data_IF_765328474235
#
_entry.id   IF_765328474235
#
_cell.length_a   1.000
_cell.length_b   1.000
_cell.length_c   1.000
_cell.angle_alpha   90.00
_cell.angle_beta   90.00
_cell.angle_gamma   90.00
#
_symmetry.space_group_name_H-M   'P 1'
#
loop_
_entity.id
_entity.type
_entity.pdbx_description
1 polymer ?
#
# COMPACT_ATOMS: atom_id res chain seq x y z
N UNK A 1 -4.50 25.54 0.39
CA UNK A 1 -4.53 24.07 0.24
C UNK A 1 -3.51 22.96 0.52
N UNK A 2 -2.24 23.65 -0.43
CA UNK A 2 -1.26 22.39 -0.11
C UNK A 2 -0.84 22.37 1.60
N UNK A 3 -0.63 22.96 2.16
CA UNK A 3 -0.84 22.93 3.88
C UNK A 3 -1.75 21.66 4.66
N UNK A 4 -3.15 22.32 3.99
CA UNK A 4 -4.14 21.47 5.00
C UNK A 4 -4.14 20.15 4.08
N UNK A 5 -3.53 19.67 2.91
CA UNK A 5 -3.23 18.28 2.36
C UNK A 5 -2.00 17.41 3.22
N UNK A 6 -0.77 18.32 3.39
CA UNK A 6 0.25 17.73 4.15
C UNK A 6 -0.15 17.51 5.10
N UNK A 7 -1.08 18.34 6.05
CA UNK A 7 -1.38 17.70 7.86
C UNK A 7 -2.06 16.45 7.23
N UNK A 8 -2.69 15.56 6.57
CA UNK A 8 -3.45 14.55 6.10
C UNK A 8 -2.54 13.28 6.58
N UNK A 9 -0.97 13.51 6.64
CA UNK A 9 0.26 12.68 5.81
C UNK A 9 0.28 12.75 7.76
N UNK A 10 0.53 13.60 8.45
CA UNK A 10 1.19 13.73 9.88
C UNK A 10 0.27 12.61 10.41
N UNK A 11 0.78 11.20 10.97
CA UNK A 11 -0.28 10.63 12.23
C UNK A 11 0.00 10.47 13.42
N UNK A 12 1.28 10.93 13.73
CA UNK A 12 1.16 11.30 15.31
C UNK A 12 0.95 12.72 15.62
N UNK A 13 0.37 13.03 16.90
CA UNK A 13 0.21 14.13 17.96
C UNK A 13 2.02 15.01 17.95
N UNK A 14 2.37 14.32 18.01
CA UNK A 14 3.95 14.98 18.09
C UNK A 14 4.19 15.80 16.49
N UNK A 15 4.12 14.87 15.26
CA UNK A 15 4.34 15.62 14.32
C UNK A 15 3.24 16.92 13.71
N UNK A 16 2.13 16.23 14.01
CA UNK A 16 0.89 17.50 13.92
C UNK A 16 1.43 19.30 15.06
N UNK A 17 1.45 18.74 15.96
CA UNK A 17 2.39 19.66 17.36
C UNK A 17 3.73 20.43 16.93
N UNK A 18 4.58 19.39 16.08
CA UNK A 18 5.75 20.25 15.60
C UNK A 18 5.47 20.47 14.09
N UNK A 19 4.61 20.19 13.29
CA UNK A 19 4.45 21.30 12.18
C UNK A 19 3.71 22.44 12.44
N UNK A 20 2.90 22.88 13.37
CA UNK A 20 1.54 23.77 13.58
C UNK A 20 2.99 24.69 14.37
N UNK A 21 4.14 24.21 15.41
CA UNK A 21 4.98 25.16 15.67
C UNK A 21 5.67 25.84 14.97
N UNK A 22 6.32 25.35 13.82
CA UNK A 22 6.84 25.56 12.92
C UNK A 22 6.55 27.00 11.60
N UNK A 23 4.98 26.74 12.00
CA UNK A 23 4.31 28.02 10.75
C UNK A 23 4.30 28.57 11.95
N UNK A 24 4.00 28.64 13.56
CA UNK A 24 3.98 29.64 14.29
C UNK A 24 5.21 30.50 14.54
N UNK A 25 6.48 29.52 14.45
CA UNK A 25 8.07 30.35 14.09
C UNK A 25 7.47 31.01 12.64
N UNK A 26 7.74 30.92 11.36
CA UNK A 26 7.36 31.29 10.46
C UNK A 26 6.27 33.10 10.47
N UNK A 27 5.38 32.57 11.08
CA UNK A 27 4.20 33.55 10.97
C UNK A 27 4.87 34.92 11.81
N UNK A 28 5.73 34.32 12.85
CA UNK A 28 5.83 35.34 14.02
C UNK A 28 6.96 36.69 13.10
N UNK A 29 6.32 37.43 12.57
CA UNK A 29 6.93 38.87 11.44
C UNK A 29 7.41 39.86 12.06
N UNK A 30 7.58 39.46 13.65
CA UNK A 30 8.57 40.62 14.25
C UNK A 30 10.18 39.75 14.35
N UNK A 31 9.51 38.39 14.18
CA UNK A 31 11.07 37.85 14.82
C UNK A 31 12.22 37.35 13.29
N UNK A 32 13.14 38.24 13.64
CA UNK A 32 14.09 38.02 11.84
C UNK A 32 14.50 36.76 11.95
N UNK A 33 14.17 35.86 12.73
CA UNK A 33 14.67 34.20 13.08
C UNK A 33 13.74 33.77 12.04
N UNK A 34 12.74 34.31 12.40
CA UNK A 34 11.14 33.24 11.61
C UNK A 34 11.77 31.86 10.81
N UNK A 35 11.95 32.37 9.46
CA UNK A 35 12.74 31.01 8.82
C UNK A 35 13.79 30.40 9.29
N UNK A 36 14.56 30.65 9.88
CA UNK A 36 15.51 29.42 10.59
C UNK A 36 15.43 28.76 11.31
N UNK A 37 14.22 29.16 12.50
CA UNK A 37 13.19 28.98 13.14
C UNK A 37 12.37 27.40 12.58
N UNK A 38 11.61 28.46 11.20
CA UNK A 38 10.75 27.35 10.52
C UNK A 38 12.01 25.98 10.07
N UNK A 39 12.93 26.40 9.15
CA UNK A 39 13.72 25.13 9.04
C UNK A 39 14.29 24.55 9.86
N UNK A 40 14.73 24.78 10.79
CA UNK A 40 15.32 23.82 11.65
C UNK A 40 14.10 22.79 12.14
N UNK A 41 12.63 22.77 12.98
CA UNK A 41 11.61 22.34 12.86
C UNK A 41 11.01 21.70 11.46
N UNK A 42 11.36 22.32 11.00
CA UNK A 42 10.62 21.39 9.62
C UNK A 42 11.63 20.05 9.37
N UNK A 43 13.25 20.47 9.49
CA UNK A 43 13.77 19.22 9.22
C UNK A 43 13.97 18.03 10.49
N UNK A 44 13.43 18.53 11.47
CA UNK A 44 13.28 17.40 12.54
C UNK A 44 12.02 16.59 12.23
N UNK A 45 10.66 17.50 12.17
CA UNK A 45 9.61 16.65 11.44
C UNK A 45 9.78 15.85 10.17
N UNK A 46 10.49 16.63 9.06
CA UNK A 46 11.19 15.64 7.61
C UNK A 46 11.43 14.21 8.52
N UNK A 47 12.84 14.14 9.39
CA UNK A 47 13.44 13.18 10.14
C UNK A 47 12.31 11.79 11.17
N UNK A 48 11.50 12.72 11.65
CA UNK A 48 10.14 11.60 12.31
C UNK A 48 9.91 11.17 11.22
N UNK A 49 8.65 11.86 10.31
CA UNK A 49 8.25 11.50 9.25
C UNK A 49 8.64 10.32 8.28
N UNK A 50 10.85 10.28 8.29
CA UNK A 50 11.03 9.36 7.48
C UNK A 50 11.26 8.15 9.01
N UNK A 51 11.59 8.46 10.17
CA UNK A 51 11.82 7.42 10.89
C UNK A 51 10.60 6.49 10.57
N UNK A 52 9.57 7.39 10.79
CA UNK A 52 8.36 6.05 11.15
C UNK A 52 7.91 5.10 9.63
N UNK A 53 8.16 6.16 8.40
CA UNK A 53 7.72 5.77 6.96
C UNK A 53 8.92 4.62 7.14
N UNK A 54 9.89 4.83 7.47
CA UNK A 54 11.53 3.84 7.06
C UNK A 54 11.71 3.41 8.38
N UNK A 55 11.36 2.64 9.24
CA UNK A 55 12.23 2.40 10.78
C UNK A 55 13.66 1.71 10.54
N UNK A 56 14.48 1.64 11.14
CA UNK A 56 16.18 1.22 10.72
C UNK A 56 16.38 -0.31 10.65
N UNK A 57 15.50 -1.22 11.33
CA UNK A 57 15.54 -2.40 11.42
C UNK A 57 14.70 -3.20 9.97
N UNK A 58 13.73 -2.59 9.43
CA UNK A 58 13.60 -2.85 8.19
C UNK A 58 14.47 -2.75 7.15
N UNK A 59 15.00 -1.20 6.98
CA UNK A 59 15.60 -0.79 5.97
C UNK A 59 17.06 -1.55 6.13
N UNK A 60 17.35 -2.34 7.50
CA UNK A 60 18.60 -2.90 6.92
C UNK A 60 18.31 -4.07 7.24
N UNK A 61 17.20 -5.12 6.69
CA UNK A 61 16.84 -6.25 6.54
C UNK A 61 17.01 -6.05 4.98
N UNK A 62 16.57 -5.05 4.08
CA UNK A 62 16.12 -4.88 2.59
C UNK A 62 17.67 -5.44 2.30
N UNK A 63 17.38 -6.09 1.11
CA UNK A 63 18.51 -6.80 0.47
C UNK A 63 19.51 -6.15 -0.87
N UNK A 64 18.66 -5.08 -1.37
CA UNK A 64 19.08 -3.88 -1.31
C UNK A 64 19.88 -2.70 -0.47
N UNK A 65 20.03 -3.01 0.69
CA UNK A 65 20.59 -2.33 1.76
C UNK A 65 21.78 -2.40 1.78
N UNK A 66 22.67 -1.26 2.21
CA UNK A 66 24.29 -0.69 1.45
C UNK A 66 24.71 -0.55 3.03
N UNK A 67 25.65 -1.06 3.87
CA UNK A 67 26.03 -0.15 5.04
C UNK A 67 26.39 1.27 4.72
N UNK A 68 26.16 2.61 5.09
CA UNK A 68 26.89 3.76 4.52
C UNK A 68 28.07 3.66 5.07
N UNK A 69 28.70 4.17 4.77
CA UNK A 69 30.13 4.68 5.36
C UNK A 69 29.97 6.17 6.31
N UNK A 70 29.64 5.79 6.93
CA UNK A 70 29.09 7.34 8.10
C UNK A 70 28.75 6.38 9.28
N UNK A 71 28.90 6.80 11.02
CA UNK A 71 28.61 6.62 11.97
C UNK A 71 26.92 6.48 12.17
N UNK A 72 26.02 6.54 10.80
CA UNK A 72 24.73 6.19 11.09
C UNK A 72 24.38 4.93 10.76
N UNK A 73 23.41 3.84 11.34
CA UNK A 73 23.07 3.07 10.74
C UNK A 73 22.52 2.81 9.10
N UNK A 74 21.35 4.23 9.35
CA UNK A 74 20.64 4.23 8.08
C UNK A 74 20.81 5.96 8.04
N UNK A 75 21.11 5.82 6.41
CA UNK A 75 20.85 7.27 5.81
C UNK A 75 19.55 7.46 4.87
N UNK A 76 19.34 8.91 5.07
CA UNK A 76 18.12 9.85 4.82
C UNK A 76 17.93 9.13 3.34
N UNK A 77 18.79 8.70 2.11
CA UNK A 77 17.83 8.37 0.70
C UNK A 77 17.87 7.09 0.87
N UNK A 78 18.34 6.71 1.83
CA UNK A 78 18.07 4.86 2.43
C UNK A 78 16.40 5.13 2.59
N UNK A 79 15.99 5.79 3.81
CA UNK A 79 14.64 5.81 3.86
C UNK A 79 13.99 5.96 2.47
N UNK A 80 13.93 7.47 2.48
CA UNK A 80 13.49 7.55 1.25
C UNK A 80 13.13 6.62 0.59
N UNK A 81 14.23 6.13 -0.04
CA UNK A 81 14.07 4.66 -1.30
C UNK A 81 12.94 3.62 -0.43
N UNK A 82 13.44 2.78 1.05
CA UNK A 82 12.46 2.32 1.70
C UNK A 82 11.40 3.02 1.71
N UNK A 83 10.95 3.97 2.00
CA UNK A 83 9.71 4.74 1.82
C UNK A 83 8.48 4.57 1.02
N UNK A 84 9.03 4.84 0.01
CA UNK A 84 8.54 5.02 -1.70
C UNK A 84 8.58 3.04 -1.76
N UNK A 85 9.73 2.15 -2.55
CA UNK A 85 10.03 0.74 -2.71
C UNK A 85 9.91 -0.24 -1.53
N UNK A 86 10.28 0.40 0.06
CA UNK A 86 10.06 -1.28 0.67
C UNK A 86 11.10 -1.74 0.57
N UNK A 87 10.92 -2.90 0.15
CA UNK A 87 11.65 -4.29 0.40
C UNK A 87 11.91 -4.70 -1.22
N UNK A 88 11.62 -3.87 -1.86
CA UNK A 88 11.10 -4.22 -3.74
C UNK A 88 12.48 -3.94 -4.25
N UNK A 89 13.05 -4.76 -5.24
CA UNK A 89 14.42 -4.44 -6.18
C UNK A 89 13.89 -3.48 -6.50
N UNK A 90 15.41 -2.64 -7.40
CA UNK A 90 15.40 -1.72 -7.82
C UNK A 90 14.46 -1.65 -9.39
N UNK A 91 15.11 -3.20 -10.44
CA UNK A 91 14.68 -3.61 -11.56
C UNK A 91 12.93 -3.58 -11.41
N UNK A 92 12.56 -4.26 -10.66
CA UNK A 92 11.42 -4.30 -10.14
C UNK A 92 10.60 -3.35 -9.89
N UNK A 93 10.89 -1.81 -9.02
CA UNK A 93 10.31 -0.63 -9.29
C UNK A 93 10.09 0.31 -10.73
N UNK A 94 11.21 -0.02 -11.19
CA UNK A 94 11.80 0.89 -12.97
C UNK A 94 11.23 -0.32 -13.74
N UNK A 95 11.33 -1.77 -14.21
CA UNK A 95 11.03 -2.01 -15.40
C UNK A 95 9.92 -2.74 -15.16
N UNK A 96 9.47 -3.54 -14.01
CA UNK A 96 7.58 -3.89 -14.00
C UNK A 96 6.70 -2.94 -13.38
N UNK A 97 6.81 -2.09 -12.73
CA UNK A 97 5.53 -0.72 -12.45
C UNK A 97 6.22 0.03 -13.16
N UNK A 98 7.57 0.58 -13.76
CA UNK A 98 7.90 1.66 -14.59
C UNK A 98 7.52 2.61 -14.12
N UNK A 99 8.41 3.00 -12.95
CA UNK A 99 8.29 4.13 -11.65
C UNK A 99 9.82 4.46 -11.69
N UNK A 100 9.83 6.40 -11.99
CA UNK A 100 10.99 6.71 -12.19
C UNK A 100 10.67 7.76 -10.83
N UNK A 101 11.91 6.84 -9.59
CA UNK A 101 11.75 7.05 -8.18
C UNK A 101 13.03 8.21 -7.85
N UNK A 102 13.93 8.24 -9.22
CA UNK A 102 15.46 9.00 -8.92
C UNK A 102 15.40 10.19 -9.03
N UNK A 103 14.05 10.93 -9.29
CA UNK A 103 13.46 12.27 -9.95
C UNK A 103 13.18 12.67 -8.20
N UNK A 104 12.33 11.88 -6.97
CA UNK A 104 11.58 12.41 -6.23
C UNK A 104 12.74 12.17 -4.95
N UNK A 105 13.82 11.36 -5.18
CA UNK A 105 14.81 11.18 -4.33
C UNK A 105 15.70 12.26 -4.56
N UNK A 106 16.25 12.89 -5.34
CA UNK A 106 16.97 13.97 -6.17
C UNK A 106 16.26 15.28 -5.03
N UNK A 107 14.87 15.76 -5.45
CA UNK A 107 14.51 16.89 -4.89
C UNK A 107 14.18 16.64 -3.23
N UNK A 108 14.16 16.02 -2.56
CA UNK A 108 14.05 15.58 -1.60
C UNK A 108 15.19 15.73 -1.08
N UNK A 109 16.09 14.87 -1.73
CA UNK A 109 17.90 15.61 -1.61
C UNK A 109 17.93 17.11 -1.36
N UNK A 110 17.38 17.65 -2.33
CA UNK A 110 17.62 19.34 -2.42
C UNK A 110 16.91 19.96 -1.59
N UNK A 111 15.58 19.89 -1.26
CA UNK A 111 15.02 20.54 -0.01
C UNK A 111 15.34 20.71 1.29
N UNK A 112 16.26 19.06 1.72
CA UNK A 112 16.91 19.16 2.91
C UNK A 112 18.24 19.76 2.72
N UNK A 113 18.89 19.90 2.42
CA UNK A 113 19.75 20.46 1.96
C UNK A 113 19.59 21.88 2.44
N UNK A 114 18.97 22.49 1.81
CA UNK A 114 18.23 23.76 1.68
C UNK A 114 17.87 24.32 2.84
N UNK A 115 16.82 23.55 3.46
CA UNK A 115 16.63 23.57 4.83
C UNK A 115 18.17 23.68 5.73
N UNK A 116 18.34 23.11 5.81
CA UNK A 116 20.02 22.79 6.29
C UNK A 116 20.89 24.09 6.51
N UNK A 117 21.23 24.57 5.21
CA UNK A 117 21.34 25.71 5.31
C UNK A 117 20.85 27.25 6.15
N UNK A 118 19.62 26.85 6.18
CA UNK A 118 18.87 28.10 6.95
C UNK A 118 19.04 27.30 8.62
N UNK A 119 19.42 26.42 8.66
CA UNK A 119 19.55 26.23 10.10
C UNK A 119 20.59 26.61 10.98
N UNK A 120 21.54 27.02 9.99
CA UNK A 120 23.06 27.90 10.23
C UNK A 120 22.84 29.35 10.00
N UNK A 121 22.54 30.32 10.65
CA UNK A 121 22.52 31.96 10.68
C UNK A 121 23.19 32.42 10.76
N UNK A 122 23.33 33.31 9.21
CA UNK A 122 24.63 34.10 9.11
C UNK A 122 23.99 34.51 8.18
N UNK A 123 24.45 35.53 7.44
CA UNK A 123 24.23 37.08 7.07
C UNK A 123 23.04 36.98 6.04
N UNK A 124 23.61 36.25 4.67
CA UNK A 124 22.47 35.46 3.99
C UNK A 124 21.30 34.27 4.10
N UNK A 125 21.75 34.18 5.34
CA UNK A 125 20.21 33.42 6.19
C UNK A 125 19.11 34.15 7.15
N UNK A 126 19.96 35.36 7.30
CA UNK A 126 19.22 36.04 8.11
C UNK A 126 18.29 36.81 7.91
N UNK A 127 17.10 37.33 8.28
CA UNK A 127 16.05 38.12 8.14
C UNK A 127 15.76 37.85 6.43
N UNK A 128 15.49 36.38 5.92
CA UNK A 128 15.02 36.86 4.14
C UNK A 128 13.77 37.08 4.15
N UNK A 129 13.90 37.84 2.78
CA UNK A 129 12.58 38.38 2.02
C UNK A 129 11.09 37.33 2.31
N UNK A 130 10.39 38.35 2.52
CA UNK A 130 8.83 37.05 2.64
C UNK A 130 8.40 36.48 1.74
N UNK A 131 9.31 37.20 0.05
CA UNK A 131 8.64 36.26 -1.13
C UNK A 131 9.59 34.78 -0.76
N UNK A 132 11.06 35.03 -0.35
CA UNK A 132 12.01 33.92 -0.28
C UNK A 132 11.66 32.79 0.47
N UNK A 133 11.13 33.29 1.51
CA UNK A 133 10.37 31.95 2.46
C UNK A 133 9.17 31.64 1.87
N UNK A 134 7.80 32.47 1.12
CA UNK A 134 7.22 31.62 0.91
C UNK A 134 7.89 30.66 -0.44
N UNK A 135 8.53 30.91 -1.33
CA UNK A 135 9.36 30.29 -2.09
C UNK A 135 10.32 28.70 -1.42
N UNK A 136 10.59 29.04 -0.39
CA UNK A 136 10.88 27.70 0.03
C UNK A 136 9.68 27.13 0.72
N UNK A 137 8.53 27.49 1.57
CA UNK A 137 7.61 26.95 1.86
C UNK A 137 6.99 25.94 0.94
N UNK A 138 6.85 26.41 0.20
CA UNK A 138 5.95 26.05 -1.38
C UNK A 138 6.43 24.79 -1.99
N UNK A 139 7.73 25.15 -2.19
CA UNK A 139 9.24 23.56 -2.70
C UNK A 139 9.18 22.87 -1.61
N UNK A 140 9.53 23.12 -0.42
CA UNK A 140 8.74 22.33 0.42
C UNK A 140 7.73 21.37 0.42
N UNK A 141 6.55 21.69 0.66
CA UNK A 141 5.05 21.44 0.61
C UNK A 141 5.18 20.46 -0.77
N UNK A 142 5.23 21.24 -1.84
CA UNK A 142 5.22 20.49 -3.31
C UNK A 142 5.98 18.78 -3.13
N UNK A 143 7.48 19.21 -3.14
CA UNK A 143 8.21 17.75 -2.76
C UNK A 143 7.92 17.08 -2.09
N UNK A 144 7.17 16.91 -0.52
CA UNK A 144 6.86 16.04 -0.19
C UNK A 144 5.25 16.05 0.00
N UNK A 145 4.50 16.33 -1.37
CA UNK A 145 3.55 15.88 -1.69
C UNK A 145 3.73 14.85 -2.54
N UNK A 146 4.42 15.15 -3.06
CA UNK A 146 4.76 14.64 -4.60
C UNK A 146 5.94 13.04 -3.59
N UNK A 147 6.50 13.29 -2.51
CA UNK A 147 7.08 11.64 -2.05
C UNK A 147 5.94 10.87 -1.56
N UNK A 148 4.74 11.24 -1.25
CA UNK A 148 3.63 10.73 -0.42
C UNK A 148 2.57 10.24 -1.56
N UNK A 149 2.45 11.06 -2.84
CA UNK A 149 2.12 10.48 -4.26
C UNK A 149 2.68 9.38 -4.96
N UNK A 150 4.26 9.17 -4.76
CA UNK A 150 4.80 7.95 -5.57
C UNK A 150 4.66 7.04 -4.87
N UNK A 151 4.37 6.89 -3.19
CA UNK A 151 4.33 6.11 -2.03
C UNK A 151 2.92 5.45 -2.70
N UNK A 152 2.19 6.43 -2.93
CA UNK A 152 0.97 5.62 -2.70
C UNK A 152 0.88 5.03 -4.28
N UNK A 153 1.28 5.62 -5.40
CA UNK A 153 1.30 5.26 -6.99
C UNK A 153 2.29 3.97 -7.03
N UNK A 154 3.42 3.92 -5.79
CA UNK A 154 3.67 2.44 -5.74
C UNK A 154 3.01 1.35 -5.39
N UNK A 155 2.35 1.67 -4.77
CA UNK A 155 1.26 0.57 -3.92
C UNK A 155 0.38 -0.27 -5.07
N UNK A 156 0.06 1.12 -5.71
CA UNK A 156 -1.41 0.89 -6.76
C UNK A 156 -0.69 -0.17 -7.91
N UNK A 157 0.09 0.84 -8.71
CA UNK A 157 1.19 -0.12 -9.71
C UNK A 157 1.93 -1.23 -9.41
N UNK A 158 1.76 -1.53 -7.90
CA UNK A 158 2.32 -3.44 -7.56
C UNK A 158 0.88 -4.14 -7.42
N UNK A 159 -0.38 -3.58 -7.16
CA UNK A 159 -1.58 -4.45 -7.42
C UNK A 159 -2.20 -4.50 -8.60
N UNK A 160 -1.91 -3.58 -9.54
CA UNK A 160 -1.95 -4.14 -11.09
C UNK A 160 -1.16 -4.81 -11.62
N UNK A 161 0.39 -4.67 -11.31
CA UNK A 161 1.48 -5.81 -11.99
C UNK A 161 0.76 -6.94 -11.70
N UNK A 162 0.03 -7.18 -10.70
CA UNK A 162 0.03 -8.66 -9.84
C UNK A 162 -1.47 -9.21 -9.97
N UNK A 163 -2.48 -8.89 -10.51
CA UNK A 163 -3.87 -8.92 -10.56
C UNK A 163 -3.44 -10.16 -11.18
N UNK A 164 -3.24 -10.45 -12.59
CA UNK A 164 -3.93 -11.42 -13.50
C UNK A 164 -2.75 -12.74 -12.40
N UNK A 165 -1.32 -12.52 -11.71
CA UNK A 165 -0.79 -14.07 -10.92
C UNK A 165 -1.68 -14.00 -10.16
N UNK A 166 -2.62 -13.18 -9.06
CA UNK A 166 -3.05 -13.48 -7.58
C UNK A 166 -4.54 -14.12 -9.24
N UNK A 167 -5.07 -13.56 -9.77
CA UNK A 167 -6.01 -14.19 -10.29
C UNK A 167 -5.82 -16.21 -10.47
N UNK A 168 -4.86 -16.00 -10.99
CA UNK A 168 -4.07 -17.56 -11.52
C UNK A 168 -4.87 -18.42 -10.77
N UNK A 169 -3.79 -17.73 -9.20
CA UNK A 169 -3.39 -18.86 -8.03
C UNK A 169 -4.71 -18.85 -7.54
N UNK A 170 -5.73 -17.98 -7.10
CA UNK A 170 -6.99 -17.59 -6.70
C UNK A 170 -7.87 -19.03 -7.62
N UNK A 171 -8.04 -18.90 -8.38
CA UNK A 171 -9.05 -19.92 -9.99
C UNK A 171 -8.24 -21.50 -9.23
N UNK A 172 -6.73 -21.29 -9.17
CA UNK A 172 -6.66 -23.20 -9.42
C UNK A 172 -7.23 -23.35 -7.46
N UNK A 173 -6.86 -22.65 -6.34
CA UNK A 173 -7.36 -22.99 -5.11
C UNK A 173 -8.94 -23.04 -5.16
N UNK A 174 -9.54 -21.99 -5.80
CA UNK A 174 -10.84 -22.42 -5.65
C UNK A 174 -11.33 -24.31 -6.33
N UNK A 175 -10.61 -24.45 -7.48
CA UNK A 175 -10.67 -25.75 -8.01
C UNK A 175 -10.09 -26.66 -6.91
N UNK A 176 -9.17 -26.54 -6.26
CA UNK A 176 -8.91 -27.57 -5.56
C UNK A 176 -9.58 -27.53 -4.16
N UNK A 177 -10.45 -26.64 -3.76
CA UNK A 177 -11.40 -27.16 -2.70
C UNK A 177 -12.64 -27.21 -3.01
N UNK A 178 -13.19 -27.13 -4.46
CA UNK A 178 -14.53 -27.15 -4.61
C UNK A 178 -15.76 -28.48 -3.77
N UNK A 179 -14.72 -29.34 -3.84
CA UNK A 179 -15.61 -30.63 -3.40
C UNK A 179 -15.95 -30.20 -1.86
N UNK A 180 -15.70 -29.23 -1.74
CA UNK A 180 -15.90 -28.99 0.19
C UNK A 180 -17.65 -29.11 0.02
N UNK A 181 -18.00 -28.38 -0.95
CA UNK A 181 -19.37 -27.78 -1.44
C UNK A 181 -20.42 -29.20 -2.11
N UNK A 182 -20.02 -30.10 -2.03
CA UNK A 182 -20.66 -31.49 -2.22
C UNK A 182 -20.93 -31.72 -0.52
N UNK A 183 -20.28 -31.43 0.56
CA UNK A 183 -21.30 -31.42 1.57
C UNK A 183 -22.96 -30.99 1.45
N UNK A 184 -23.25 -29.76 0.68
CA UNK A 184 -24.32 -29.26 0.59
C UNK A 184 -25.46 -30.02 -0.03
N UNK A 185 -24.49 -30.58 -1.47
CA UNK A 185 -25.53 -30.76 -2.79
C UNK A 185 -25.04 -32.29 -3.05
N UNK A 186 -25.14 -32.87 -3.85
CA UNK A 186 -24.94 -34.83 -4.19
C UNK A 186 -23.96 -34.31 -5.32
N UNK A 187 -23.76 -33.19 -5.95
CA UNK A 187 -22.62 -32.89 -6.70
C UNK A 187 -22.53 -31.22 -6.42
N UNK A 188 -21.42 -30.84 -6.50
CA UNK A 188 -21.04 -29.36 -7.12
C UNK A 188 -20.27 -29.35 -8.22
N UNK A 189 -20.34 -28.79 -9.65
CA UNK A 189 -19.37 -28.38 -10.54
C UNK A 189 -19.21 -27.05 -10.50
N UNK A 190 -18.10 -27.17 -10.93
CA UNK A 190 -17.09 -25.67 -11.57
C UNK A 190 -18.25 -24.98 -12.34
N UNK A 191 -18.60 -23.47 -11.65
CA UNK A 191 -19.19 -22.26 -12.35
C UNK A 191 -18.19 -21.12 -13.24
N UNK A 192 -18.59 -20.54 -12.64
CA UNK A 192 -18.05 -19.05 -12.71
C UNK A 192 -17.75 -18.44 -11.16
N UNK A 193 -16.73 -17.40 -11.58
CA UNK A 193 -16.15 -16.72 -10.34
C UNK A 193 -15.97 -15.38 -10.75
N UNK A 194 -16.11 -14.63 -9.80
CA UNK A 194 -15.70 -13.32 -9.64
C UNK A 194 -14.77 -12.30 -8.41
N UNK A 195 -13.43 -11.85 -8.93
CA UNK A 195 -12.67 -10.90 -7.94
C UNK A 195 -13.67 -9.82 -7.82
N UNK A 196 -13.98 -9.78 -6.30
CA UNK A 196 -14.69 -8.22 -6.07
C UNK A 196 -13.49 -7.31 -5.95
N UNK A 197 -12.21 -7.94 -5.23
CA UNK A 197 -11.18 -6.52 -4.73
C UNK A 197 -9.87 -7.08 -4.30
N UNK A 198 -9.28 -7.04 -4.52
CA UNK A 198 -8.01 -6.94 -4.81
C UNK A 198 -6.84 -5.93 -3.69
N UNK A 199 -6.40 -6.36 -2.25
CA UNK A 199 -6.56 -5.19 -1.38
C UNK A 199 -4.54 -5.33 -1.31
N UNK A 200 -3.99 -4.79 -1.05
CA UNK A 200 -2.17 -5.15 -0.89
C UNK A 200 -2.45 -4.36 0.80
N UNK A 201 -2.30 -5.52 1.31
CA UNK A 201 -2.30 -5.16 3.05
C UNK A 201 -1.15 -4.77 3.67
N UNK A 202 -0.48 -5.68 3.36
CA UNK A 202 0.81 -5.19 4.07
C UNK A 202 2.18 -5.26 2.75
N UNK A 203 3.22 -4.61 3.26
CA UNK A 203 4.55 -4.76 2.49
C UNK A 203 5.93 -4.00 3.29
N UNK A 204 6.82 -4.65 3.40
CA UNK A 204 7.62 -4.79 3.91
C UNK A 204 8.87 -5.13 3.49
N UNK A 205 10.55 -5.59 4.49
CA UNK A 205 11.19 -5.67 4.13
C UNK A 205 11.62 -6.85 3.34
N UNK A 206 10.47 -8.00 3.07
CA UNK A 206 10.85 -9.26 2.68
C UNK A 206 9.73 -10.03 2.68
N UNK A 207 8.50 -9.41 2.52
CA UNK A 207 7.23 -9.58 2.46
C UNK A 207 5.88 -8.75 1.12
N UNK A 208 5.45 -9.10 0.75
CA UNK A 208 4.30 -8.25 0.59
C UNK A 208 3.17 -9.14 0.59
N UNK A 209 1.69 -8.92 1.16
CA UNK A 209 0.52 -9.82 1.47
C UNK A 209 -1.07 -8.70 0.96
N UNK A 210 -1.69 -9.57 0.15
CA UNK A 210 -3.27 -9.28 -0.37
C UNK A 210 -3.93 -10.18 0.76
N UNK A 211 -4.96 -9.39 0.51
CA UNK A 211 -6.17 -10.06 0.47
C UNK A 211 -7.45 -9.83 -0.68
N UNK A 212 -8.12 -10.91 -0.76
CA UNK A 212 -9.08 -11.01 -1.73
C UNK A 212 -10.45 -11.59 -1.23
N UNK A 213 -11.12 -10.98 -2.27
CA UNK A 213 -12.58 -11.20 -1.45
C UNK A 213 -13.37 -10.94 -2.88
N UNK A 214 -14.34 -12.46 -3.18
CA UNK A 214 -14.88 -12.51 -4.65
C UNK A 214 -16.10 -13.67 -4.29
N UNK A 215 -16.44 -14.34 -5.44
CA UNK A 215 -17.75 -14.92 -5.28
C UNK A 215 -17.47 -16.14 -6.32
N UNK A 216 -17.75 -17.26 -6.05
CA UNK A 216 -17.81 -17.82 -6.84
C UNK A 216 -19.08 -18.32 -7.15
N UNK A 217 -19.78 -19.08 -8.39
CA UNK A 217 -21.14 -19.02 -9.12
C UNK A 217 -20.81 -21.09 -9.50
N UNK A 218 -20.97 -21.93 -8.42
CA UNK A 218 -21.30 -23.21 -8.19
C UNK A 218 -22.43 -23.61 -9.16
N UNK A 219 -22.80 -24.51 -9.83
CA UNK A 219 -23.64 -25.81 -10.10
C UNK A 219 -23.86 -26.52 -9.23
N UNK A 220 -25.19 -26.66 -8.46
CA UNK A 220 -25.54 -27.62 -7.53
C UNK A 220 -25.92 -28.81 -8.14
N UNK A 221 -26.20 -29.83 -7.96
CA UNK A 221 -27.15 -30.78 -8.01
C UNK A 221 -27.47 -31.81 -7.42
N UNK A 222 -29.01 -31.55 -7.18
CA UNK A 222 -29.64 -32.66 -6.04
C UNK A 222 -30.01 -33.99 -6.57
N UNK A 223 -29.72 -35.49 -6.33
CA UNK A 223 -29.89 -36.12 -7.39
C UNK A 223 -29.15 -36.68 -8.01
N UNK A 224 -28.90 -37.90 -8.51
CA UNK A 224 -28.60 -38.54 -10.08
C UNK A 224 -29.06 -38.10 -10.72
N UNK A 225 -28.21 -38.20 -12.13
CA UNK A 225 -28.32 -37.36 -13.18
C UNK A 225 -29.76 -38.07 -13.72
N UNK A 226 -30.09 -39.15 -13.39
CA UNK A 226 -31.18 -40.00 -13.64
C UNK A 226 -32.46 -39.14 -13.03
N UNK A 227 -32.21 -38.84 -12.02
CA UNK A 227 -33.26 -38.42 -11.28
C UNK A 227 -33.77 -36.85 -11.56
N UNK A 228 -32.68 -35.71 -12.07
CA UNK A 228 -32.43 -34.68 -12.94
C UNK A 228 -33.17 -35.04 -14.08
N UNK A 229 -33.11 -35.94 -14.83
CA UNK A 229 -33.32 -36.35 -16.01
C UNK A 229 -35.31 -36.90 -15.93
N UNK A 230 -35.94 -37.31 -14.65
CA UNK A 230 -37.06 -37.16 -14.31
C UNK A 230 -37.84 -36.21 -13.99
N UNK A 231 -37.09 -35.43 -13.43
CA UNK A 231 -37.83 -33.86 -12.59
C UNK A 231 -37.91 -34.78 -10.96
N UNK A 232 -37.39 -35.61 -10.84
CA UNK A 232 -37.21 -36.44 -9.25
C UNK A 232 -35.82 -35.53 -8.83
N UNK A 233 -35.05 -34.89 -9.46
CA UNK A 233 -34.04 -34.00 -9.02
C UNK A 233 -33.97 -32.29 -9.55
N UNK A 234 -32.86 -31.73 -9.29
CA UNK A 234 -32.55 -30.35 -9.58
C UNK A 234 -31.28 -29.96 -9.53
N UNK A 235 -30.91 -28.72 -10.42
CA UNK A 235 -29.96 -28.08 -10.63
C UNK A 235 -29.96 -26.32 -10.58
N UNK A 236 -29.48 -26.14 -9.86
CA UNK A 236 -29.42 -25.05 -9.67
C UNK A 236 -28.11 -24.38 -9.24
N UNK A 237 -27.79 -22.71 -9.64
CA UNK A 237 -26.58 -22.36 -9.49
C UNK A 237 -26.76 -21.00 -7.91
N UNK A 238 -26.19 -20.73 -7.01
CA UNK A 238 -26.05 -20.14 -5.92
C UNK A 238 -24.76 -19.50 -5.68
N UNK A 239 -24.68 -17.88 -5.65
CA UNK A 239 -23.46 -17.28 -5.50
C UNK A 239 -22.62 -17.70 -3.58
N UNK A 240 -21.23 -17.83 -3.89
CA UNK A 240 -20.69 -18.47 -2.40
C UNK A 240 -20.11 -17.55 -2.60
N UNK A 241 -19.28 -16.33 -1.14
CA UNK A 241 -18.84 -15.85 -1.16
C UNK A 241 -17.40 -16.45 -1.08
N UNK A 242 -16.11 -15.99 -1.34
CA UNK A 242 -14.82 -16.79 -0.50
C UNK A 242 -13.63 -15.21 -0.33
N UNK A 243 -13.25 -15.17 0.38
CA UNK A 243 -11.92 -14.65 0.61
C UNK A 243 -10.90 -15.39 0.97
N UNK A 244 -9.37 -14.91 0.50
CA UNK A 244 -8.24 -15.27 1.16
C UNK A 244 -6.98 -14.68 1.33
N UNK A 245 -5.92 -14.96 1.94
CA UNK A 245 -4.86 -14.19 1.96
C UNK A 245 -3.85 -14.63 1.14
N UNK A 246 -2.86 -13.99 0.58
CA UNK A 246 -1.81 -14.03 -0.71
C UNK A 246 -0.71 -13.46 0.20
N UNK A 247 0.63 -14.29 0.28
CA UNK A 247 2.13 -13.76 0.53
C UNK A 247 2.75 -13.99 -0.10
N UNK A 248 3.84 -13.03 -0.92
CA UNK A 248 4.89 -13.43 -1.31
C UNK A 248 6.23 -12.93 -1.11
N UNK A 249 7.47 -13.21 -1.37
CA UNK A 249 8.72 -12.40 -0.94
C UNK A 249 9.04 -11.26 -1.75
N UNK A 250 9.36 -10.29 -1.38
CA UNK A 250 9.93 -8.98 -2.19
C UNK A 250 10.85 -9.24 -3.03
N UNK A 251 11.72 -10.22 -3.16
CA UNK A 251 12.66 -10.47 -4.27
C UNK A 251 11.80 -11.34 -5.58
N UNK A 252 10.91 -12.10 -4.90
CA UNK A 252 10.11 -12.85 -5.87
C UNK A 252 8.77 -12.64 -5.90
N UNK A 253 8.64 -11.76 -6.36
CA UNK A 253 7.07 -11.12 -5.94
C UNK A 253 5.76 -11.63 -6.41
N UNK A 254 5.98 -12.30 -7.79
CA UNK A 254 4.80 -13.03 -8.28
C UNK A 254 5.23 -14.43 -7.71
N UNK A 255 6.01 -15.14 -7.04
CA UNK A 255 5.90 -16.78 -6.50
C UNK A 255 4.86 -16.38 -5.37
N UNK A 256 3.60 -16.47 -5.50
CA UNK A 256 2.51 -16.04 -4.96
C UNK A 256 2.24 -17.66 -3.90
N UNK A 257 1.32 -17.45 -2.70
CA UNK A 257 1.01 -18.17 -1.95
C UNK A 257 -0.14 -18.11 -1.15
N UNK A 258 -1.22 -18.93 -1.67
CA UNK A 258 -2.51 -18.54 -0.91
C UNK A 258 -2.68 -19.21 0.76
N UNK A 259 -3.11 -18.56 1.51
CA UNK A 259 -2.92 -18.82 2.67
C UNK A 259 -4.65 -18.83 3.36
N UNK A 260 -5.40 -19.06 4.60
CA UNK A 260 -6.62 -18.73 4.84
C UNK A 260 -7.92 -18.87 4.00
N UNK A 261 -7.50 -19.70 2.34
CA UNK A 261 -8.43 -19.71 1.83
C UNK A 261 -9.90 -20.37 2.31
N UNK A 262 -11.04 -19.31 2.10
CA UNK A 262 -12.60 -20.01 3.16
C UNK A 262 -13.72 -19.81 1.81
N UNK A 263 -14.48 -20.84 1.37
CA UNK A 263 -15.64 -20.26 1.11
C UNK A 263 -16.65 -20.21 2.41
N UNK A 264 -17.89 -19.03 1.91
CA UNK A 264 -18.25 -18.65 3.32
C UNK A 264 -19.81 -18.98 2.37
N UNK A 265 -20.29 -20.51 3.28
CA UNK A 265 -21.39 -20.85 2.62
C UNK A 265 -22.64 -20.61 4.57
N UNK A 266 -23.57 -19.78 4.01
CA UNK A 266 -24.22 -19.89 4.97
C UNK A 266 -25.28 -21.37 5.04
N UNK A 267 -24.75 -22.42 5.96
CA UNK A 267 -25.65 -23.47 6.43
C UNK A 267 -27.06 -23.65 6.29
N UNK A 268 -27.60 -22.31 7.44
CA UNK A 268 -28.57 -22.33 7.97
C UNK A 268 -29.70 -21.86 6.98
N UNK A 269 -29.50 -20.66 6.17
CA UNK A 269 -29.80 -20.56 5.28
C UNK A 269 -29.75 -21.14 3.61
N UNK A 270 -28.75 -22.24 3.17
CA UNK A 270 -28.53 -22.63 2.27
C UNK A 270 -29.36 -22.80 1.33
N UNK A 271 -30.20 -23.30 1.43
CA UNK A 271 -31.51 -23.38 0.57
C UNK A 271 -32.58 -22.15 0.57
N UNK A 272 -32.32 -21.17 1.09
CA UNK A 272 -33.47 -19.94 1.12
C UNK A 272 -33.21 -19.32 -0.78
N UNK A 273 -34.00 -19.17 -1.24
CA UNK A 273 -33.95 -18.68 -2.66
C UNK A 273 -33.74 -20.01 -4.18
N UNK A 274 -33.92 -20.94 -3.00
CA UNK A 274 -33.64 -21.81 -4.09
C UNK A 274 -34.79 -22.19 -4.62
N UNK A 275 -34.89 -21.46 -6.34
CA UNK A 275 -36.28 -22.13 -7.43
C UNK A 275 -36.20 -23.44 -7.69
N UNK A 276 -37.15 -24.08 -7.42
CA UNK A 276 -37.41 -25.22 -8.05
C UNK A 276 -37.99 -25.27 -9.60
N UNK A 277 -36.70 -25.52 -10.21
CA UNK A 277 -37.50 -25.10 -12.16
C UNK A 277 -38.25 -26.54 -12.25
N UNK A 278 -39.70 -26.32 -11.90
CA UNK A 278 -40.73 -26.95 -11.84
C UNK A 278 -41.25 -26.28 -13.78
N UNK A 279 -41.13 -27.45 -14.70
CA UNK A 279 -41.67 -27.47 -16.35
C UNK A 279 -42.84 -26.71 -16.01
#
# INVERSE_FOLDING_TARGET
DRILVFEKYLKTDFEKNLFEAAFYNLLDIHNPLRFNNFSYVIRELIDHILRRLAPDEYVVRCKWYSKPDSNRKVIRSQRVKYAIQKGLEDDFISTELNLDISGVQRNIRHIINNLNRYTHVASDTFDITPQKQLDHVSAFLQVFLELFEIIQQTETEIVESMIKHIEEEVVDTIFDNYSELETYATHAYWGDYEIIDITLTEIDSEHLEFFVEGHIYPEFQIGSDSDVRKGDGMVFTKAIPFTCDLSANVLSPYDLKISNFKMHVDGDNFWEGVEYLSE
#
